data_IF_204167971083
#
_entry.id   IF_204167971083
#
_cell.length_a   1.000
_cell.length_b   1.000
_cell.length_c   1.000
_cell.angle_alpha   90.00
_cell.angle_beta   90.00
_cell.angle_gamma   90.00
#
_symmetry.space_group_name_H-M   'P 1'
#
loop_
_entity.id
_entity.type
_entity.pdbx_description
1 polymer ?
2 non-polymer ?
3 non-polymer ?
4 water ?
#
# COMPACT_ATOMS: atom_id res chain seq x y z
N UNK A 1 -8.33 -19.32 7.32
CA UNK A 1 -7.68 -18.16 7.99
C UNK A 1 -8.64 -16.98 7.90
N UNK A 2 -8.35 -15.89 8.62
CA UNK A 2 -9.22 -14.72 8.57
C UNK A 2 -8.41 -13.44 8.38
N UNK A 3 -8.89 -12.59 7.48
CA UNK A 3 -8.24 -11.32 7.19
C UNK A 3 -9.28 -10.23 6.99
N UNK A 4 -9.11 -9.12 7.72
CA UNK A 4 -9.94 -7.94 7.55
C UNK A 4 -9.67 -7.32 6.18
N UNK A 5 -10.71 -6.77 5.55
CA UNK A 5 -10.55 -6.07 4.27
C UNK A 5 -9.62 -4.87 4.40
N UNK A 6 -8.88 -4.58 3.33
CA UNK A 6 -7.92 -3.49 3.33
C UNK A 6 -6.66 -3.80 4.13
N UNK A 7 -6.35 -5.08 4.27
CA UNK A 7 -5.16 -5.52 5.02
C UNK A 7 -4.32 -6.49 4.22
N UNK A 8 -3.04 -6.57 4.60
CA UNK A 8 -2.08 -7.48 3.99
C UNK A 8 -1.83 -8.65 4.90
N UNK A 9 -1.40 -9.76 4.31
CA UNK A 9 -1.14 -10.99 5.04
C UNK A 9 0.07 -11.71 4.45
N UNK A 10 1.08 -11.94 5.28
CA UNK A 10 2.26 -12.71 4.90
C UNK A 10 2.00 -14.19 5.10
N UNK A 11 1.88 -14.94 4.01
CA UNK A 11 1.63 -16.38 4.09
C UNK A 11 2.95 -17.14 4.15
N UNK A 12 3.01 -18.15 5.02
CA UNK A 12 4.19 -18.99 5.15
C UNK A 12 3.94 -20.33 4.47
N UNK A 13 4.91 -20.77 3.67
CA UNK A 13 4.81 -22.01 2.92
C UNK A 13 6.13 -22.74 2.93
N UNK A 14 6.07 -24.08 2.79
CA UNK A 14 7.28 -24.88 2.67
C UNK A 14 7.97 -24.56 1.35
N UNK A 15 9.27 -24.30 1.41
CA UNK A 15 10.07 -23.96 0.23
C UNK A 15 10.22 -25.13 -0.73
N UNK A 16 10.50 -26.30 -0.16
CA UNK A 16 10.88 -27.50 -0.89
C UNK A 16 9.80 -27.99 -1.85
N UNK A 17 10.19 -28.27 -3.10
CA UNK A 17 9.30 -28.82 -4.13
C UNK A 17 8.11 -27.92 -4.48
N UNK A 18 8.20 -26.64 -4.13
CA UNK A 18 7.14 -25.68 -4.42
C UNK A 18 7.28 -25.18 -5.86
N UNK A 19 6.19 -25.17 -6.61
CA UNK A 19 6.21 -24.67 -7.97
C UNK A 19 5.54 -23.31 -8.11
N UNK A 20 4.32 -23.16 -7.57
CA UNK A 20 3.61 -21.88 -7.67
C UNK A 20 2.45 -21.73 -6.70
N UNK A 21 2.03 -20.48 -6.54
CA UNK A 21 0.93 -20.10 -5.67
C UNK A 21 -0.07 -19.33 -6.52
N UNK A 22 -1.31 -19.80 -6.58
CA UNK A 22 -2.29 -19.21 -7.50
C UNK A 22 -3.59 -18.83 -6.82
N UNK A 23 -4.28 -17.87 -7.44
CA UNK A 23 -5.60 -17.43 -7.03
C UNK A 23 -6.43 -17.36 -8.29
N UNK A 24 -7.20 -18.42 -8.54
CA UNK A 24 -7.73 -18.69 -9.87
C UNK A 24 -6.51 -18.73 -10.82
N UNK A 25 -6.51 -17.97 -11.92
CA UNK A 25 -5.42 -18.07 -12.89
C UNK A 25 -4.34 -16.98 -12.73
N UNK A 26 -4.41 -16.21 -11.63
CA UNK A 26 -3.47 -15.12 -11.38
C UNK A 26 -2.41 -15.63 -10.41
N UNK A 27 -1.16 -15.68 -10.86
CA UNK A 27 -0.06 -16.19 -10.03
C UNK A 27 0.34 -15.18 -8.97
N UNK A 28 0.72 -15.67 -7.79
CA UNK A 28 1.27 -14.82 -6.73
C UNK A 28 2.76 -15.10 -6.59
N UNK A 29 3.58 -14.04 -6.56
CA UNK A 29 5.01 -14.24 -6.36
C UNK A 29 5.35 -14.64 -4.93
N UNK A 30 6.56 -15.17 -4.76
CA UNK A 30 7.03 -15.62 -3.47
C UNK A 30 8.44 -15.10 -3.23
N UNK A 31 8.84 -15.09 -1.97
CA UNK A 31 10.20 -14.68 -1.60
C UNK A 31 10.67 -15.43 -0.35
N UNK A 32 11.97 -15.39 -0.10
CA UNK A 32 12.57 -16.16 0.97
C UNK A 32 12.14 -15.66 2.34
N UNK A 33 11.97 -16.59 3.28
CA UNK A 33 11.79 -16.26 4.68
C UNK A 33 13.21 -16.01 5.20
N UNK A 34 13.47 -14.80 5.73
CA UNK A 34 14.86 -14.41 5.96
C UNK A 34 15.56 -15.18 7.09
N UNK A 35 14.79 -15.61 8.09
CA UNK A 35 15.34 -16.42 9.19
C UNK A 35 15.26 -17.92 8.88
N UNK A 36 14.05 -18.47 8.81
CA UNK A 36 13.85 -19.90 8.55
C UNK A 36 14.07 -20.26 7.07
N UNK A 37 15.11 -21.05 6.80
CA UNK A 37 15.51 -21.38 5.42
C UNK A 37 14.65 -22.44 4.72
N UNK A 38 13.79 -23.13 5.47
CA UNK A 38 12.90 -24.14 4.88
C UNK A 38 11.55 -23.57 4.45
N UNK A 39 11.38 -22.25 4.55
CA UNK A 39 10.09 -21.61 4.24
C UNK A 39 10.22 -20.51 3.20
N UNK A 40 9.09 -20.13 2.62
CA UNK A 40 8.98 -18.94 1.77
C UNK A 40 7.73 -18.14 2.13
N UNK A 41 7.67 -16.91 1.64
CA UNK A 41 6.62 -15.98 1.98
C UNK A 41 5.91 -15.45 0.75
N UNK A 42 4.66 -15.06 0.93
CA UNK A 42 3.87 -14.41 -0.10
C UNK A 42 2.92 -13.41 0.55
N UNK A 43 2.75 -12.26 -0.09
CA UNK A 43 1.87 -11.22 0.43
C UNK A 43 0.51 -11.33 -0.28
N UNK A 44 -0.54 -11.53 0.53
CA UNK A 44 -1.89 -11.55 0.02
C UNK A 44 -2.66 -10.38 0.63
N UNK A 45 -3.40 -9.67 -0.21
CA UNK A 45 -4.12 -8.48 0.20
C UNK A 45 -5.57 -8.54 -0.23
N UNK A 46 -6.44 -8.02 0.64
CA UNK A 46 -7.87 -7.90 0.33
C UNK A 46 -8.17 -6.42 0.14
N UNK A 47 -8.82 -6.06 -0.98
CA UNK A 47 -9.19 -4.67 -1.17
C UNK A 47 -10.28 -4.23 -0.21
N UNK A 48 -10.27 -2.94 0.15
CA UNK A 48 -11.29 -2.39 1.04
C UNK A 48 -12.68 -2.47 0.40
N UNK A 49 -12.78 -1.99 -0.83
CA UNK A 49 -14.05 -2.04 -1.58
C UNK A 49 -14.28 -3.41 -2.18
N UNK A 50 -15.51 -3.91 -2.07
CA UNK A 50 -15.94 -5.14 -2.75
C UNK A 50 -14.94 -6.28 -2.69
N UNK A 51 -14.46 -6.62 -1.49
CA UNK A 51 -13.67 -7.83 -1.41
C UNK A 51 -14.60 -9.03 -1.56
N UNK A 52 -14.08 -10.16 -2.08
CA UNK A 52 -14.90 -11.36 -2.07
C UNK A 52 -15.20 -11.80 -0.63
N UNK A 53 -16.26 -12.58 -0.46
CA UNK A 53 -16.61 -13.11 0.85
C UNK A 53 -15.51 -14.06 1.30
N UNK A 54 -15.00 -14.88 0.37
CA UNK A 54 -13.91 -15.80 0.64
C UNK A 54 -12.93 -15.92 -0.52
N UNK A 55 -11.75 -16.43 -0.21
CA UNK A 55 -10.69 -16.65 -1.18
C UNK A 55 -10.10 -18.04 -0.98
N UNK A 56 -9.76 -18.70 -2.09
CA UNK A 56 -9.12 -20.01 -2.06
C UNK A 56 -7.84 -19.98 -2.87
N UNK A 57 -6.71 -19.93 -2.19
CA UNK A 57 -5.41 -20.01 -2.85
C UNK A 57 -4.98 -21.46 -2.95
N UNK A 58 -4.09 -21.74 -3.90
CA UNK A 58 -3.55 -23.09 -4.07
C UNK A 58 -2.06 -23.04 -4.30
N UNK A 59 -1.30 -23.53 -3.32
CA UNK A 59 0.13 -23.72 -3.44
C UNK A 59 0.40 -25.07 -4.11
N UNK A 60 0.78 -25.03 -5.39
CA UNK A 60 1.10 -26.25 -6.13
C UNK A 60 2.53 -26.68 -5.87
N UNK A 61 2.71 -27.94 -5.48
CA UNK A 61 4.03 -28.54 -5.28
C UNK A 61 4.25 -29.64 -6.33
N UNK A 62 5.48 -30.15 -6.40
CA UNK A 62 5.82 -31.26 -7.31
C UNK A 62 5.01 -32.53 -7.01
N UNK A 63 4.72 -32.75 -5.73
CA UNK A 63 4.10 -34.00 -5.27
C UNK A 63 2.67 -33.85 -4.74
N UNK A 64 2.16 -32.62 -4.68
CA UNK A 64 0.82 -32.37 -4.12
C UNK A 64 0.35 -30.93 -4.34
N UNK A 65 -0.91 -30.68 -3.99
CA UNK A 65 -1.45 -29.33 -3.91
C UNK A 65 -1.89 -29.06 -2.48
N UNK A 66 -1.79 -27.80 -2.07
CA UNK A 66 -2.01 -27.39 -0.69
C UNK A 66 -2.90 -26.15 -0.67
N UNK A 67 -4.16 -26.34 -0.31
CA UNK A 67 -5.16 -25.27 -0.37
C UNK A 67 -5.08 -24.36 0.84
N UNK A 68 -5.30 -23.06 0.61
CA UNK A 68 -5.47 -22.09 1.69
C UNK A 68 -6.82 -21.41 1.53
N UNK A 69 -7.61 -21.39 2.60
CA UNK A 69 -8.89 -20.69 2.62
C UNK A 69 -8.78 -19.47 3.51
N UNK A 70 -9.25 -18.33 3.00
CA UNK A 70 -9.14 -17.07 3.71
C UNK A 70 -10.51 -16.40 3.77
N UNK A 71 -11.04 -16.29 4.98
CA UNK A 71 -12.33 -15.65 5.22
C UNK A 71 -12.15 -14.15 5.34
N UNK A 72 -13.00 -13.40 4.64
CA UNK A 72 -12.93 -11.96 4.61
C UNK A 72 -13.74 -11.38 5.76
N UNK A 73 -13.11 -10.53 6.57
CA UNK A 73 -13.77 -9.89 7.70
C UNK A 73 -13.96 -8.40 7.45
N UNK A 74 -15.05 -7.86 8.00
CA UNK A 74 -15.35 -6.43 7.87
C UNK A 74 -14.45 -5.55 8.74
N UNK A 75 -14.07 -6.07 9.91
CA UNK A 75 -13.28 -5.30 10.87
C UNK A 75 -14.09 -4.20 11.53
N UNK A 76 -13.38 -3.20 12.06
CA UNK A 76 -14.01 -2.14 12.86
C UNK A 76 -13.57 -0.74 12.41
N UNK A 77 -13.73 -0.46 11.12
CA UNK A 77 -13.37 0.84 10.56
C UNK A 77 -14.45 1.88 10.89
N UNK A 78 -14.02 3.14 11.01
CA UNK A 78 -14.96 4.25 11.14
C UNK A 78 -15.67 4.45 9.80
N UNK A 79 -16.96 4.79 9.87
CA UNK A 79 -17.76 4.97 8.67
C UNK A 79 -18.89 5.96 8.91
N UNK A 80 -18.94 7.00 8.08
CA UNK A 80 -20.01 8.00 8.16
C UNK A 80 -21.04 7.76 7.05
N UNK A 81 -22.30 8.00 7.38
CA UNK A 81 -23.41 7.84 6.43
C UNK A 81 -23.41 8.99 5.42
N UNK A 82 -23.37 8.65 4.13
CA UNK A 82 -23.42 9.67 3.07
C UNK A 82 -24.85 10.06 2.75
N UNK A 83 -25.01 11.33 2.37
CA UNK A 83 -26.32 11.91 2.08
C UNK A 83 -26.56 11.98 0.58
N UNK A 84 -25.65 12.67 -0.11
CA UNK A 84 -25.72 12.85 -1.55
C UNK A 84 -25.00 11.70 -2.22
N UNK A 85 -25.70 10.96 -3.09
CA UNK A 85 -25.09 9.84 -3.81
C UNK A 85 -23.86 10.31 -4.56
N UNK A 86 -22.77 9.56 -4.42
CA UNK A 86 -21.57 9.74 -5.23
C UNK A 86 -21.90 9.67 -6.73
N UNK A 87 -22.62 10.68 -7.21
CA UNK A 87 -23.02 10.73 -8.61
C UNK A 87 -21.79 10.94 -9.47
N UNK A 88 -21.85 10.47 -10.71
CA UNK A 88 -20.76 10.70 -11.64
C UNK A 88 -20.51 12.19 -11.68
N UNK A 89 -19.39 12.62 -11.09
CA UNK A 89 -19.04 14.02 -11.06
C UNK A 89 -18.47 14.38 -12.43
N UNK A 90 -18.52 15.65 -12.79
CA UNK A 90 -18.27 16.06 -14.17
C UNK A 90 -17.11 17.05 -14.27
N UNK A 91 -15.86 16.56 -14.11
CA UNK A 91 -14.72 17.49 -14.16
C UNK A 91 -14.44 18.00 -15.57
N UNK A 92 -13.72 19.13 -15.67
CA UNK A 92 -13.33 19.61 -17.00
C UNK A 92 -12.36 18.62 -17.66
N UNK A 93 -12.52 18.43 -18.96
CA UNK A 93 -11.78 17.42 -19.72
C UNK A 93 -10.25 17.53 -19.53
N UNK A 94 -9.75 18.73 -19.23
CA UNK A 94 -8.34 18.92 -18.90
C UNK A 94 -7.93 18.13 -17.65
N UNK A 95 -8.78 18.13 -16.63
CA UNK A 95 -8.51 17.39 -15.39
C UNK A 95 -8.71 15.90 -15.60
N UNK A 96 -9.81 15.54 -16.26
CA UNK A 96 -10.07 14.15 -16.65
C UNK A 96 -8.85 13.51 -17.31
N UNK A 97 -8.26 14.24 -18.26
CA UNK A 97 -7.10 13.76 -19.00
C UNK A 97 -5.89 13.51 -18.11
N UNK A 98 -5.61 14.44 -17.21
CA UNK A 98 -4.48 14.32 -16.28
C UNK A 98 -4.64 13.14 -15.33
N UNK A 99 -5.85 12.97 -14.80
CA UNK A 99 -6.16 11.85 -13.91
C UNK A 99 -5.96 10.52 -14.64
N UNK A 100 -6.49 10.44 -15.86
CA UNK A 100 -6.37 9.25 -16.68
C UNK A 100 -4.91 8.93 -16.97
N UNK A 101 -4.14 9.93 -17.38
CA UNK A 101 -2.71 9.77 -17.62
C UNK A 101 -2.00 9.26 -16.36
N UNK A 102 -2.24 9.93 -15.24
CA UNK A 102 -1.59 9.59 -13.97
C UNK A 102 -2.01 8.23 -13.43
N UNK A 103 -3.25 7.83 -13.73
CA UNK A 103 -3.73 6.49 -13.40
C UNK A 103 -2.93 5.43 -14.16
N UNK A 104 -2.77 5.65 -15.47
CA UNK A 104 -1.97 4.77 -16.32
C UNK A 104 -0.51 4.69 -15.88
N UNK A 105 0.06 5.84 -15.54
CA UNK A 105 1.44 5.90 -15.04
C UNK A 105 1.59 5.14 -13.72
N UNK A 106 0.55 5.19 -12.88
CA UNK A 106 0.58 4.55 -11.57
C UNK A 106 0.41 3.04 -11.68
N UNK A 107 -0.56 2.60 -12.47
CA UNK A 107 -0.79 1.16 -12.68
C UNK A 107 0.44 0.45 -13.22
N UNK A 108 1.13 1.10 -14.16
CA UNK A 108 2.36 0.56 -14.72
C UNK A 108 3.42 0.35 -13.64
N UNK A 109 3.58 1.36 -12.79
CA UNK A 109 4.52 1.31 -11.68
C UNK A 109 4.15 0.26 -10.63
N UNK A 110 2.87 0.23 -10.23
CA UNK A 110 2.41 -0.70 -9.18
C UNK A 110 2.29 -2.16 -9.62
N UNK A 111 2.53 -2.43 -10.90
CA UNK A 111 2.61 -3.79 -11.41
C UNK A 111 3.92 -3.97 -12.16
N UNK A 112 4.99 -3.46 -11.55
CA UNK A 112 6.34 -3.53 -12.12
C UNK A 112 7.19 -4.36 -11.16
N UNK A 113 6.68 -5.54 -10.81
CA UNK A 113 7.20 -6.35 -9.70
C UNK A 113 8.71 -6.54 -9.73
N UNK A 114 9.34 -6.24 -8.60
CA UNK A 114 10.79 -6.37 -8.41
C UNK A 114 11.04 -7.57 -7.49
N UNK A 115 11.66 -8.65 -8.02
CA UNK A 115 11.79 -9.90 -7.27
C UNK A 115 13.00 -9.99 -6.31
N UNK A 116 13.39 -8.86 -5.71
CA UNK A 116 14.43 -8.86 -4.68
C UNK A 116 14.11 -7.78 -3.65
N UNK A 117 14.68 -7.94 -2.46
CA UNK A 117 14.51 -6.95 -1.39
C UNK A 117 15.38 -5.73 -1.66
N UNK A 118 14.73 -4.56 -1.78
CA UNK A 118 15.44 -3.29 -1.82
C UNK A 118 15.47 -2.61 -0.46
N UNK A 119 14.79 -3.22 0.51
CA UNK A 119 14.67 -2.65 1.85
C UNK A 119 15.86 -3.01 2.74
N UNK A 120 15.88 -2.41 3.92
CA UNK A 120 16.96 -2.60 4.88
C UNK A 120 16.40 -2.72 6.28
N UNK A 121 16.09 -3.95 6.68
CA UNK A 121 15.52 -4.21 8.00
C UNK A 121 14.08 -3.75 8.07
N UNK A 122 13.68 -3.26 9.25
CA UNK A 122 12.30 -2.88 9.50
C UNK A 122 11.95 -1.52 8.90
N UNK A 123 10.66 -1.29 8.69
CA UNK A 123 10.16 0.04 8.36
C UNK A 123 10.15 0.89 9.62
N UNK A 124 10.37 2.19 9.44
CA UNK A 124 10.17 3.16 10.51
C UNK A 124 9.08 4.13 10.12
N UNK A 125 8.65 4.96 11.07
CA UNK A 125 7.63 5.96 10.80
C UNK A 125 8.31 7.06 10.00
N UNK A 126 7.63 7.61 8.97
CA UNK A 126 8.27 8.67 8.18
C UNK A 126 8.46 9.99 8.94
N UNK A 127 7.75 10.17 10.04
CA UNK A 127 8.04 11.23 11.01
C UNK A 127 7.56 10.80 12.39
N UNK A 128 8.00 11.52 13.42
CA UNK A 128 7.72 11.16 14.80
C UNK A 128 6.49 11.88 15.33
N UNK A 129 5.42 11.84 14.54
CA UNK A 129 4.20 12.59 14.84
C UNK A 129 3.11 11.61 15.29
N UNK A 130 1.84 11.97 15.05
CA UNK A 130 0.71 11.15 15.47
C UNK A 130 -0.40 11.17 14.43
N UNK A 131 -1.28 10.17 14.48
CA UNK A 131 -2.34 10.01 13.50
C UNK A 131 -3.49 10.99 13.74
N UNK A 132 -3.75 11.85 12.76
CA UNK A 132 -4.91 12.74 12.80
C UNK A 132 -6.11 12.14 12.06
N UNK A 133 -5.84 11.24 11.11
CA UNK A 133 -6.92 10.57 10.37
C UNK A 133 -6.54 9.14 10.00
N UNK A 134 -7.23 8.18 10.62
CA UNK A 134 -6.98 6.75 10.41
C UNK A 134 -7.18 6.28 8.97
N UNK A 135 -6.52 5.17 8.65
CA UNK A 135 -6.75 4.44 7.42
C UNK A 135 -8.10 3.73 7.50
N UNK A 136 -8.81 3.68 6.37
CA UNK A 136 -10.06 2.94 6.27
C UNK A 136 -11.33 3.68 6.66
N UNK A 137 -11.24 4.99 6.91
CA UNK A 137 -12.44 5.80 7.15
C UNK A 137 -13.32 5.77 5.91
N UNK A 138 -14.48 5.14 6.03
CA UNK A 138 -15.34 4.88 4.89
C UNK A 138 -16.50 5.87 4.79
N UNK A 139 -16.92 6.15 3.56
CA UNK A 139 -18.12 6.92 3.28
C UNK A 139 -19.11 6.00 2.56
N UNK A 140 -20.27 5.77 3.20
CA UNK A 140 -21.19 4.71 2.79
C UNK A 140 -22.54 5.23 2.29
N UNK A 141 -23.03 4.67 1.18
CA UNK A 141 -24.36 4.98 0.66
C UNK A 141 -25.22 3.71 0.52
N UNK A 142 -26.31 3.65 1.30
CA UNK A 142 -27.11 2.43 1.48
C UNK A 142 -26.25 1.16 1.56
N UNK A 143 -25.60 1.03 2.71
CA UNK A 143 -24.61 -0.02 2.98
C UNK A 143 -23.83 -0.52 1.76
N UNK A 144 -23.22 0.43 1.06
CA UNK A 144 -22.20 0.15 0.05
C UNK A 144 -21.11 1.19 0.19
N UNK A 145 -19.85 0.74 0.17
CA UNK A 145 -18.73 1.65 0.39
C UNK A 145 -18.47 2.45 -0.89
N UNK A 146 -18.69 3.76 -0.80
CA UNK A 146 -18.50 4.66 -1.94
C UNK A 146 -17.05 5.08 -2.07
N UNK A 147 -16.44 5.45 -0.95
CA UNK A 147 -15.03 5.80 -0.91
C UNK A 147 -14.44 5.53 0.47
N UNK A 148 -13.13 5.61 0.57
CA UNK A 148 -12.44 5.34 1.83
C UNK A 148 -11.04 5.95 1.83
N UNK A 149 -10.50 6.14 3.02
CA UNK A 149 -9.16 6.70 3.18
C UNK A 149 -8.12 5.61 2.89
N UNK A 150 -7.41 5.77 1.77
CA UNK A 150 -6.48 4.76 1.28
C UNK A 150 -5.15 4.68 2.05
N UNK A 151 -4.91 5.66 2.93
CA UNK A 151 -3.69 5.67 3.74
C UNK A 151 -3.98 6.22 5.13
N UNK A 152 -2.93 6.66 5.81
CA UNK A 152 -3.07 7.23 7.15
C UNK A 152 -2.41 8.61 7.19
N UNK A 153 -3.07 9.56 7.85
CA UNK A 153 -2.58 10.93 7.90
C UNK A 153 -1.95 11.26 9.24
N UNK A 154 -0.75 11.84 9.19
CA UNK A 154 -0.03 12.28 10.38
C UNK A 154 -0.18 13.78 10.55
N UNK A 155 -0.10 14.24 11.80
CA UNK A 155 -0.01 15.67 12.09
C UNK A 155 1.31 16.21 11.56
N UNK A 156 1.23 17.21 10.69
CA UNK A 156 2.42 17.91 10.22
C UNK A 156 2.08 19.30 9.73
N UNK A 157 2.65 20.31 10.36
CA UNK A 157 2.61 21.68 9.86
C UNK A 157 3.36 21.70 8.53
N UNK A 158 3.01 22.63 7.66
CA UNK A 158 3.69 22.77 6.38
C UNK A 158 5.19 22.90 6.63
N UNK A 159 5.97 22.04 5.98
CA UNK A 159 7.42 22.11 6.05
C UNK A 159 8.07 21.21 7.08
N UNK A 160 7.33 20.23 7.60
CA UNK A 160 7.89 19.24 8.52
C UNK A 160 8.71 18.24 7.70
N UNK A 161 9.99 18.03 8.07
CA UNK A 161 10.82 17.04 7.36
C UNK A 161 10.20 15.64 7.32
N UNK A 162 10.28 14.99 6.16
CA UNK A 162 9.77 13.64 5.99
C UNK A 162 10.91 12.74 5.52
N UNK A 163 11.00 11.57 6.13
CA UNK A 163 12.08 10.62 5.85
C UNK A 163 11.52 9.32 5.30
N UNK A 164 12.27 8.67 4.42
CA UNK A 164 11.88 7.39 3.85
C UNK A 164 11.70 6.36 4.96
N UNK A 165 10.57 5.66 4.94
CA UNK A 165 10.26 4.66 5.95
C UNK A 165 11.19 3.44 5.85
N UNK A 166 11.63 3.12 4.63
CA UNK A 166 12.62 2.08 4.41
C UNK A 166 13.44 2.38 3.15
N UNK A 167 14.53 1.63 2.96
CA UNK A 167 15.37 1.79 1.77
C UNK A 167 14.62 1.31 0.52
N UNK A 168 14.95 1.90 -0.62
CA UNK A 168 14.33 1.51 -1.89
C UNK A 168 14.69 2.41 -3.05
N UNK A 169 14.00 2.22 -4.16
CA UNK A 169 14.20 3.03 -5.36
C UNK A 169 12.97 3.92 -5.57
N UNK A 170 13.21 5.22 -5.77
CA UNK A 170 12.14 6.17 -6.02
C UNK A 170 11.54 5.91 -7.40
N UNK A 171 10.22 5.80 -7.46
CA UNK A 171 9.51 5.54 -8.72
C UNK A 171 8.65 6.72 -9.18
N UNK A 172 8.21 7.57 -8.24
CA UNK A 172 7.48 8.79 -8.55
C UNK A 172 8.00 9.93 -7.68
N UNK A 173 8.08 11.13 -8.24
CA UNK A 173 8.56 12.31 -7.52
C UNK A 173 8.06 13.60 -8.15
N UNK A 174 6.74 13.79 -8.12
CA UNK A 174 6.14 14.94 -8.78
C UNK A 174 4.73 15.27 -8.27
N UNK A 175 4.22 16.41 -8.74
CA UNK A 175 2.87 16.86 -8.40
C UNK A 175 1.85 16.09 -9.24
N UNK A 176 0.90 15.47 -8.56
CA UNK A 176 -0.21 14.79 -9.22
C UNK A 176 -1.51 15.39 -8.72
N UNK A 177 -2.60 15.14 -9.45
CA UNK A 177 -3.85 15.84 -9.17
C UNK A 177 -4.37 15.55 -7.76
N UNK A 178 -4.70 14.30 -7.48
CA UNK A 178 -5.26 13.94 -6.19
C UNK A 178 -4.21 13.92 -5.09
N UNK A 179 -3.05 13.33 -5.40
CA UNK A 179 -1.99 13.14 -4.42
C UNK A 179 -1.24 14.42 -4.06
N UNK A 180 -1.20 15.39 -4.97
CA UNK A 180 -0.34 16.56 -4.80
C UNK A 180 1.10 16.17 -5.03
N UNK A 181 2.04 16.88 -4.41
CA UNK A 181 3.45 16.50 -4.49
C UNK A 181 3.67 15.13 -3.86
N UNK A 182 4.04 14.17 -4.70
CA UNK A 182 4.02 12.76 -4.35
C UNK A 182 5.40 12.14 -4.41
N UNK A 183 5.73 11.32 -3.42
CA UNK A 183 6.87 10.43 -3.50
C UNK A 183 6.38 9.00 -3.34
N UNK A 184 6.91 8.10 -4.17
CA UNK A 184 6.53 6.69 -4.15
C UNK A 184 7.79 5.84 -4.30
N UNK A 185 8.02 4.95 -3.33
CA UNK A 185 9.25 4.16 -3.28
C UNK A 185 8.97 2.67 -3.44
N UNK A 186 9.66 2.05 -4.39
CA UNK A 186 9.65 0.60 -4.56
C UNK A 186 10.63 -0.01 -3.57
N UNK A 187 10.12 -0.81 -2.64
CA UNK A 187 10.95 -1.51 -1.66
C UNK A 187 11.24 -2.95 -2.06
N UNK A 188 10.71 -3.37 -3.19
CA UNK A 188 10.85 -4.75 -3.66
C UNK A 188 9.65 -5.56 -3.26
N UNK A 189 9.45 -6.68 -3.96
CA UNK A 189 8.36 -7.62 -3.68
C UNK A 189 6.97 -6.99 -3.75
N UNK A 190 6.80 -6.01 -4.63
CA UNK A 190 5.51 -5.33 -4.81
C UNK A 190 5.12 -4.41 -3.66
N UNK A 191 6.08 -4.08 -2.81
CA UNK A 191 5.84 -3.24 -1.63
C UNK A 191 6.22 -1.81 -1.98
N UNK A 192 5.24 -0.90 -1.97
CA UNK A 192 5.48 0.50 -2.26
C UNK A 192 4.96 1.37 -1.12
N UNK A 193 5.78 2.31 -0.67
CA UNK A 193 5.35 3.32 0.29
C UNK A 193 5.10 4.64 -0.44
N UNK A 194 4.23 5.45 0.13
CA UNK A 194 3.71 6.64 -0.54
C UNK A 194 3.69 7.82 0.41
N UNK A 195 4.09 9.00 -0.09
CA UNK A 195 4.22 10.21 0.73
C UNK A 195 3.64 11.40 -0.03
N UNK A 196 2.42 11.80 0.36
CA UNK A 196 1.66 12.75 -0.45
C UNK A 196 1.46 14.11 0.19
N UNK A 197 1.09 15.07 -0.65
CA UNK A 197 0.78 16.43 -0.24
C UNK A 197 1.99 17.14 0.35
N UNK A 198 3.16 16.82 -0.20
CA UNK A 198 4.41 17.43 0.22
C UNK A 198 4.47 18.88 -0.23
N UNK A 199 5.17 19.71 0.55
CA UNK A 199 5.43 21.09 0.14
C UNK A 199 6.69 21.12 -0.73
N UNK A 200 7.61 20.19 -0.46
CA UNK A 200 8.88 20.12 -1.17
C UNK A 200 9.29 18.67 -1.40
N UNK A 201 9.67 18.36 -2.63
CA UNK A 201 10.16 17.03 -3.01
C UNK A 201 11.69 17.10 -3.12
N UNK A 202 12.39 16.28 -2.34
CA UNK A 202 13.86 16.30 -2.32
C UNK A 202 14.51 15.07 -2.95
N UNK A 203 13.78 14.41 -3.86
CA UNK A 203 14.30 13.23 -4.54
C UNK A 203 13.91 13.22 -6.02
N UNK A 204 14.64 12.42 -6.80
CA UNK A 204 14.39 12.26 -8.23
C UNK A 204 13.94 10.84 -8.50
N UNK A 205 13.27 10.64 -9.63
CA UNK A 205 12.89 9.31 -10.08
C UNK A 205 14.16 8.48 -10.31
N UNK A 206 14.11 7.20 -9.93
CA UNK A 206 15.23 6.28 -10.12
C UNK A 206 16.33 6.37 -9.06
N UNK A 207 16.13 7.22 -8.05
CA UNK A 207 17.16 7.46 -7.05
C UNK A 207 17.10 6.41 -5.94
N UNK A 208 18.26 5.88 -5.56
CA UNK A 208 18.34 4.98 -4.41
C UNK A 208 18.27 5.82 -3.14
N UNK A 209 17.30 5.50 -2.29
CA UNK A 209 17.10 6.22 -1.04
C UNK A 209 17.23 5.22 0.11
N UNK A 210 18.00 5.60 1.13
CA UNK A 210 18.16 4.78 2.33
C UNK A 210 17.02 5.05 3.30
N UNK A 211 16.74 4.08 4.16
CA UNK A 211 15.84 4.30 5.30
C UNK A 211 16.33 5.45 6.16
N UNK A 212 15.41 6.29 6.63
CA UNK A 212 15.74 7.41 7.50
C UNK A 212 16.23 8.63 6.74
N UNK A 213 16.50 8.47 5.45
CA UNK A 213 16.97 9.54 4.60
C UNK A 213 15.81 10.43 4.19
N UNK A 214 16.08 11.73 4.10
CA UNK A 214 15.08 12.75 3.84
C UNK A 214 14.54 12.67 2.42
N UNK A 215 13.21 12.66 2.28
CA UNK A 215 12.56 12.61 0.96
C UNK A 215 11.83 13.90 0.58
N UNK A 216 11.54 14.75 1.57
CA UNK A 216 10.83 15.98 1.32
C UNK A 216 10.31 16.66 2.57
N UNK A 217 9.65 17.79 2.38
CA UNK A 217 8.97 18.49 3.46
C UNK A 217 7.46 18.31 3.30
N UNK A 218 6.76 18.06 4.40
CA UNK A 218 5.31 17.93 4.38
C UNK A 218 4.68 19.24 3.96
N UNK A 219 3.50 19.17 3.37
CA UNK A 219 2.79 20.36 2.94
C UNK A 219 1.28 20.19 2.98
N UNK A 220 0.62 20.86 2.05
CA UNK A 220 -0.82 20.75 1.88
C UNK A 220 -1.18 20.66 0.41
N UNK A 221 -0.22 20.27 -0.42
CA UNK A 221 -0.38 20.33 -1.88
C UNK A 221 -1.39 19.30 -2.34
N UNK A 222 -2.44 19.76 -3.01
CA UNK A 222 -3.53 18.89 -3.42
C UNK A 222 -4.37 18.38 -2.27
N UNK A 223 -4.18 18.96 -1.09
CA UNK A 223 -4.90 18.53 0.11
C UNK A 223 -5.89 19.61 0.51
N UNK A 224 -7.17 19.32 0.30
CA UNK A 224 -8.24 20.26 0.62
C UNK A 224 -8.33 20.59 2.11
N UNK A 225 -8.00 19.62 2.98
CA UNK A 225 -8.23 19.76 4.42
C UNK A 225 -6.98 20.14 5.23
N UNK A 226 -6.17 21.06 4.69
CA UNK A 226 -5.06 21.66 5.45
C UNK A 226 -3.78 20.84 5.47
N UNK A 227 -2.73 21.36 6.11
CA UNK A 227 -1.43 20.68 6.11
C UNK A 227 -1.39 19.39 6.93
N UNK A 228 -0.71 18.38 6.38
CA UNK A 228 -0.55 17.06 7.00
C UNK A 228 0.23 16.17 6.05
N UNK A 229 0.73 15.04 6.54
CA UNK A 229 1.34 14.03 5.66
C UNK A 229 0.39 12.85 5.49
N UNK A 230 0.20 12.43 4.25
CA UNK A 230 -0.52 11.21 3.93
C UNK A 230 0.48 10.10 3.63
N UNK A 231 0.44 9.04 4.44
CA UNK A 231 1.33 7.89 4.29
C UNK A 231 0.51 6.69 3.84
N UNK A 232 0.92 6.06 2.75
CA UNK A 232 0.22 4.90 2.23
C UNK A 232 1.16 3.75 1.94
N UNK A 233 0.60 2.54 1.96
CA UNK A 233 1.32 1.33 1.62
C UNK A 233 0.49 0.53 0.63
N UNK A 234 1.06 0.29 -0.55
CA UNK A 234 0.47 -0.61 -1.53
C UNK A 234 1.29 -1.89 -1.51
N UNK A 235 0.61 -3.02 -1.42
CA UNK A 235 1.29 -4.32 -1.35
C UNK A 235 0.33 -5.43 -1.72
N UNK A 236 0.84 -6.44 -2.43
CA UNK A 236 -0.01 -7.47 -3.01
C UNK A 236 -1.03 -6.87 -3.97
N UNK A 237 -0.63 -5.78 -4.63
CA UNK A 237 -1.49 -5.10 -5.61
C UNK A 237 -2.59 -4.19 -5.08
N UNK A 238 -2.63 -3.96 -3.77
CA UNK A 238 -3.73 -3.21 -3.14
C UNK A 238 -3.24 -2.19 -2.11
N UNK A 239 -3.96 -1.08 -1.98
CA UNK A 239 -3.75 -0.17 -0.85
C UNK A 239 -4.17 -0.90 0.43
N UNK A 240 -3.27 -0.94 1.41
CA UNK A 240 -3.53 -1.63 2.67
C UNK A 240 -3.26 -0.73 3.88
N UNK A 241 -3.74 -1.17 5.03
CA UNK A 241 -3.48 -0.51 6.31
C UNK A 241 -1.97 -0.43 6.54
N UNK A 242 -1.40 0.79 6.54
CA UNK A 242 0.06 0.93 6.59
C UNK A 242 0.70 0.47 7.90
N UNK A 243 0.04 0.77 9.03
CA UNK A 243 0.58 0.42 10.34
C UNK A 243 0.42 -1.07 10.64
N UNK A 244 -0.72 -1.62 10.25
CA UNK A 244 -0.94 -3.07 10.31
C UNK A 244 0.13 -3.79 9.50
N UNK A 245 0.46 -3.23 8.33
CA UNK A 245 1.46 -3.81 7.46
C UNK A 245 2.86 -3.73 8.06
N UNK A 246 3.29 -2.51 8.39
CA UNK A 246 4.60 -2.29 9.00
C UNK A 246 4.81 -3.26 10.15
N UNK A 247 3.80 -3.37 11.01
CA UNK A 247 3.83 -4.31 12.14
C UNK A 247 4.05 -5.77 11.70
N UNK A 248 3.32 -6.20 10.67
CA UNK A 248 3.47 -7.58 10.15
C UNK A 248 4.83 -7.80 9.48
N UNK A 249 5.20 -6.87 8.61
CA UNK A 249 6.49 -6.91 7.93
C UNK A 249 7.65 -6.94 8.92
N UNK A 250 7.62 -6.00 9.87
CA UNK A 250 8.72 -5.83 10.82
C UNK A 250 8.94 -7.05 11.71
N UNK A 251 7.87 -7.77 12.03
CA UNK A 251 7.96 -9.00 12.82
C UNK A 251 8.75 -10.11 12.11
N UNK A 252 8.95 -9.96 10.81
CA UNK A 252 9.72 -10.91 9.99
C UNK A 252 11.12 -10.39 9.69
N UNK A 253 11.21 -9.15 9.20
CA UNK A 253 12.46 -8.61 8.68
C UNK A 253 13.19 -7.67 9.64
N UNK A 254 13.06 -7.93 10.95
CA UNK A 254 13.62 -7.08 12.01
C UNK A 254 15.04 -6.56 11.72
N UNK A 255 16.04 -7.41 11.92
CA UNK A 255 17.44 -7.01 11.80
C UNK A 255 18.03 -7.49 10.47
#
# INVERSE_FOLDING_TARGET
MELIKGQALFLELDKKDFLSLKNNDKNIPTFAHPKNQEKILAIFSLPYKNPPQNTKLIAFYKDKKEEIFIKTLEGNYKSEKLQVENKKIFPPKTIQERIAKELKEANAIYSSYTPKALFNGAFNIPLNSFITSDFGKARTFNEKVASYHSGTDFRAATGTPIYAANSGVVKIAKDRYFAGNSVVIDHGFGIYSQYYHLSKIDVKVGQKIKKGELIGLSGASGRVSGPALHFGILAGGKQVDPLDFVSKFNAIFQL
#
